data_IF_319339470214
#
_entry.id   IF_319339470214
#
_cell.length_a   1.000
_cell.length_b   1.000
_cell.length_c   1.000
_cell.angle_alpha   90.00
_cell.angle_beta   90.00
_cell.angle_gamma   90.00
#
_symmetry.space_group_name_H-M   'P 1'
#
loop_
_entity.id
_entity.type
_entity.pdbx_description
1 polymer ?
#
# COMPACT_ATOMS: atom_id res chain seq x y z
N UNK A 1 48.71 55.85 31.02
CA UNK A 1 49.17 55.91 31.92
C UNK A 1 48.64 55.26 33.20
N UNK A 2 47.63 56.14 33.69
CA UNK A 2 46.82 55.77 34.90
C UNK A 2 46.47 54.56 35.24
N UNK A 3 45.85 53.80 33.62
CA UNK A 3 45.68 52.43 33.95
C UNK A 3 46.50 51.07 34.03
N UNK A 4 47.73 51.39 33.58
CA UNK A 4 49.06 51.07 33.66
C UNK A 4 49.70 50.88 35.31
N UNK A 5 49.70 52.03 35.63
CA UNK A 5 50.18 52.37 36.73
C UNK A 5 49.09 51.78 38.20
N UNK A 6 47.82 51.85 37.66
CA UNK A 6 47.13 50.95 38.60
C UNK A 6 47.13 49.40 38.41
N UNK A 7 47.50 48.56 37.50
CA UNK A 7 47.58 47.44 37.27
C UNK A 7 49.17 47.19 38.16
N UNK A 8 49.84 47.66 37.72
CA UNK A 8 51.22 47.82 38.36
C UNK A 8 51.57 48.07 39.91
N UNK A 9 50.48 48.86 40.37
CA UNK A 9 50.39 48.63 41.77
C UNK A 9 49.49 47.53 42.56
N UNK A 10 48.53 46.89 41.96
CA UNK A 10 47.91 45.93 42.06
C UNK A 10 49.08 44.18 41.88
N UNK A 11 50.15 44.29 40.95
CA UNK A 11 50.79 43.49 40.63
C UNK A 11 50.38 41.99 41.29
N UNK A 12 50.55 42.33 42.67
CA UNK A 12 50.48 41.33 44.01
C UNK A 12 49.28 40.22 43.71
N UNK A 13 48.24 41.06 44.02
CA UNK A 13 47.20 40.47 43.68
C UNK A 13 46.27 39.59 42.60
N UNK A 14 47.02 40.45 41.52
CA UNK A 14 46.59 40.15 39.95
C UNK A 14 47.50 38.71 39.54
N UNK A 15 48.89 38.69 40.10
CA UNK A 15 49.25 37.22 39.98
C UNK A 15 49.27 36.25 40.91
N UNK A 16 47.93 36.37 41.94
CA UNK A 16 47.58 35.36 42.62
C UNK A 16 46.38 35.09 42.45
N UNK A 17 45.72 35.41 41.29
CA UNK A 17 44.22 35.26 40.48
C UNK A 17 44.79 33.97 39.74
N UNK A 18 44.14 32.74 39.90
CA UNK A 18 44.64 31.58 38.89
C UNK A 18 43.09 30.95 38.05
N UNK A 19 41.80 31.62 38.35
CA UNK A 19 40.75 31.72 37.60
C UNK A 19 40.22 33.10 37.21
N UNK A 20 39.51 32.93 35.89
CA UNK A 20 39.04 34.16 34.91
C UNK A 20 38.13 35.10 35.72
N UNK A 21 37.56 34.39 36.53
CA UNK A 21 36.30 35.28 37.38
C UNK A 21 36.74 36.13 38.38
N UNK A 22 37.87 35.54 38.93
CA UNK A 22 39.13 36.10 40.02
C UNK A 22 39.20 37.32 39.38
N UNK A 23 39.85 37.29 38.23
CA UNK A 23 40.66 38.50 38.12
C UNK A 23 39.43 39.69 37.56
N UNK A 24 38.17 38.95 36.73
CA UNK A 24 37.23 39.68 36.39
C UNK A 24 36.14 40.82 37.39
N UNK A 25 36.26 40.13 38.87
CA UNK A 25 35.77 40.57 40.08
C UNK A 25 36.48 41.23 40.35
N UNK A 26 38.12 41.20 40.83
CA UNK A 26 38.98 42.60 41.02
C UNK A 26 38.87 44.03 40.58
N UNK A 27 38.37 43.77 38.89
CA UNK A 27 38.81 45.00 38.25
C UNK A 27 37.05 45.38 38.20
N UNK A 28 36.11 44.81 38.41
CA UNK A 28 34.69 45.29 39.08
C UNK A 28 34.34 45.35 40.39
N UNK A 29 35.52 45.56 41.42
CA UNK A 29 35.01 46.15 42.39
C UNK A 29 36.33 46.62 43.58
N UNK A 30 35.74 47.54 44.17
CA UNK A 30 36.80 48.99 45.30
C UNK A 30 38.15 47.79 45.51
N UNK A 31 39.26 48.03 45.14
CA UNK A 31 40.10 47.26 45.59
C UNK A 31 40.34 48.97 46.83
N UNK A 32 41.26 48.06 47.74
CA UNK A 32 42.25 49.25 48.86
C UNK A 32 43.41 49.40 48.38
N UNK A 33 43.74 50.26 46.74
CA UNK A 33 44.98 51.01 46.82
C UNK A 33 45.35 52.36 47.42
N UNK A 34 46.31 52.75 47.49
CA UNK A 34 46.59 54.38 47.71
C UNK A 34 46.64 55.21 46.78
N UNK A 35 45.64 56.25 46.84
CA UNK A 35 45.70 56.59 45.39
C UNK A 35 46.59 57.92 44.96
N UNK A 36 47.80 58.39 46.16
CA UNK A 36 48.59 58.68 46.10
C UNK A 36 49.90 57.71 45.06
N UNK A 37 49.99 56.39 45.67
CA UNK A 37 50.93 55.85 44.83
C UNK A 37 50.81 55.89 43.41
N UNK A 38 49.41 55.46 43.13
CA UNK A 38 49.12 54.97 41.72
C UNK A 38 49.29 56.78 41.17
N UNK A 39 48.92 57.94 41.19
CA UNK A 39 49.08 58.78 40.71
C UNK A 39 50.64 59.04 40.33
N UNK A 40 51.88 58.94 41.60
CA UNK A 40 53.01 58.83 41.20
C UNK A 40 53.39 57.62 40.25
N UNK A 41 53.09 56.79 40.06
CA UNK A 41 53.78 56.01 39.51
C UNK A 41 52.99 56.35 37.99
N UNK A 42 51.72 56.77 37.68
CA UNK A 42 51.02 56.79 36.67
C UNK A 42 52.21 58.20 35.42
N UNK A 43 52.43 59.00 36.32
CA UNK A 43 53.51 60.08 36.32
C UNK A 43 54.66 60.07 36.12
N UNK A 44 55.60 58.66 36.71
CA UNK A 44 56.82 58.24 36.69
C UNK A 44 56.69 57.59 35.11
N UNK A 45 55.85 56.33 34.67
CA UNK A 45 55.57 56.01 33.58
C UNK A 45 55.41 56.98 32.64
N UNK A 46 54.82 58.30 32.61
CA UNK A 46 54.64 58.85 31.37
C UNK A 46 56.53 59.81 31.42
N UNK A 47 57.02 59.79 32.14
CA UNK A 47 58.36 60.28 31.75
C UNK A 47 59.12 59.52 31.76
N UNK A 48 59.21 58.45 32.14
CA UNK A 48 60.17 57.12 31.61
C UNK A 48 59.47 56.37 30.10
N UNK A 49 58.23 56.79 29.73
CA UNK A 49 57.99 56.30 28.44
C UNK A 49 58.36 56.86 27.04
N UNK A 50 59.42 55.91 26.65
CA UNK A 50 60.46 57.29 24.80
C UNK A 50 59.01 57.86 24.40
N UNK A 51 59.43 58.58 23.71
CA UNK A 51 58.37 59.34 22.23
C UNK A 51 57.88 58.36 21.06
N UNK A 52 58.61 57.59 20.96
CA UNK A 52 57.89 56.21 19.86
C UNK A 52 56.86 55.55 20.52
N UNK A 53 56.73 55.59 21.90
CA UNK A 53 55.81 54.26 21.94
C UNK A 53 54.96 55.68 23.30
N UNK A 54 54.43 56.94 23.49
CA UNK A 54 54.13 57.86 24.13
C UNK A 54 52.71 57.39 24.01
N UNK A 55 51.44 57.34 24.23
CA UNK A 55 49.86 57.32 24.54
C UNK A 55 49.35 58.92 23.72
N UNK A 56 49.98 59.75 23.33
CA UNK A 56 49.78 60.78 23.21
C UNK A 56 50.29 61.08 20.99
N UNK A 57 51.13 60.25 20.92
CA UNK A 57 51.02 60.31 19.58
C UNK A 57 50.30 59.08 18.71
N UNK A 58 50.31 58.05 19.82
CA UNK A 58 49.46 56.69 19.29
C UNK A 58 47.70 56.62 19.21
N UNK A 59 47.75 57.71 20.33
CA UNK A 59 45.96 58.58 20.48
C UNK A 59 45.79 59.50 19.70
N UNK A 60 44.32 59.83 19.23
CA UNK A 60 43.69 61.17 19.24
C UNK A 60 43.63 61.60 20.06
N UNK A 61 43.59 63.01 20.03
CA UNK A 61 42.82 64.28 21.34
C UNK A 61 41.97 63.91 21.06
N UNK A 62 41.34 63.76 22.84
CA UNK A 62 39.57 63.92 22.90
C UNK A 62 39.20 64.93 22.07
N UNK A 63 38.60 64.73 20.87
CA UNK A 63 37.36 65.46 20.43
C UNK A 63 35.96 66.10 20.96
N UNK A 64 35.53 66.69 21.25
CA UNK A 64 34.21 66.82 21.78
C UNK A 64 32.98 66.59 20.64
N UNK A 65 31.63 65.78 21.03
CA UNK A 65 30.96 65.23 19.75
C UNK A 65 30.23 66.75 19.71
N UNK A 66 30.37 66.65 17.71
CA UNK A 66 29.82 67.55 17.34
C UNK A 66 27.56 67.62 17.53
N UNK A 67 27.22 69.07 18.14
CA UNK A 67 26.15 69.49 18.49
C UNK A 67 25.00 69.22 17.41
N UNK A 68 24.04 68.63 17.47
CA UNK A 68 23.17 68.00 16.60
C UNK A 68 23.42 67.35 14.78
N UNK A 69 24.58 66.80 14.76
CA UNK A 69 25.58 65.81 13.71
C UNK A 69 25.94 64.65 14.23
N UNK A 70 25.04 63.37 14.26
CA UNK A 70 25.99 62.36 14.37
C UNK A 70 27.27 62.09 13.66
N UNK A 71 28.26 61.90 13.81
CA UNK A 71 29.23 61.51 13.25
C UNK A 71 28.85 60.09 12.42
N UNK A 72 29.69 59.78 11.14
CA UNK A 72 29.33 58.84 10.65
C UNK A 72 30.40 57.90 10.97
N UNK A 73 29.32 56.48 11.97
CA UNK A 73 30.30 55.87 12.62
C UNK A 73 30.36 54.25 11.67
N UNK A 74 31.74 53.83 11.21
CA UNK A 74 32.18 53.10 10.28
C UNK A 74 33.25 51.98 11.18
N UNK A 75 33.37 52.46 12.40
CA UNK A 75 34.57 51.13 13.50
C UNK A 75 33.57 50.19 13.63
N UNK A 76 32.49 49.38 13.25
CA UNK A 76 31.91 48.73 13.38
C UNK A 76 32.71 47.18 12.82
N UNK A 77 32.59 46.15 14.10
CA UNK A 77 33.24 45.00 14.06
C UNK A 77 32.74 44.05 12.94
N UNK A 78 32.94 44.09 11.41
CA UNK A 78 32.57 43.81 10.65
C UNK A 78 32.44 42.08 10.28
N UNK A 79 33.33 41.72 11.11
CA UNK A 79 33.23 39.83 11.11
C UNK A 79 32.23 39.57 11.90
N UNK A 80 31.51 40.04 12.85
CA UNK A 80 30.21 39.87 13.71
C UNK A 80 28.84 40.19 13.10
N UNK A 81 29.04 41.49 12.27
CA UNK A 81 28.04 41.18 11.16
C UNK A 81 27.90 40.66 9.95
N UNK A 82 29.04 39.99 9.45
CA UNK A 82 29.46 39.35 8.01
C UNK A 82 28.82 37.48 8.69
N UNK A 83 29.40 37.57 9.96
CA UNK A 83 29.03 36.22 9.95
C UNK A 83 27.18 36.10 10.50
N UNK A 84 26.64 37.00 11.61
CA UNK A 84 25.46 36.70 11.15
C UNK A 84 24.59 36.81 10.18
N UNK A 85 25.06 37.59 9.04
CA UNK A 85 24.05 37.63 8.23
C UNK A 85 24.39 36.28 6.70
N UNK A 86 25.89 35.69 7.13
CA UNK A 86 25.90 34.64 6.66
C UNK A 86 25.07 33.33 7.54
N UNK A 87 24.93 33.02 8.49
CA UNK A 87 24.01 32.24 9.63
C UNK A 87 22.45 32.57 8.99
N UNK A 88 22.46 33.69 9.05
CA UNK A 88 20.58 33.57 8.48
C UNK A 88 20.22 33.59 7.09
N UNK A 89 21.25 33.97 6.06
CA UNK A 89 21.28 33.30 4.75
C UNK A 89 20.95 31.50 4.95
N UNK A 90 22.20 30.96 5.56
CA UNK A 90 21.82 29.48 5.46
C UNK A 90 20.70 28.94 6.31
N UNK A 91 20.49 29.57 7.74
CA UNK A 91 18.97 29.01 7.95
C UNK A 91 17.98 29.39 7.43
N UNK A 92 17.74 30.25 6.41
CA UNK A 92 16.90 30.73 5.39
C UNK A 92 17.21 29.47 4.63
N UNK A 93 18.04 29.53 3.53
CA UNK A 93 18.29 28.41 2.79
C UNK A 93 17.91 26.91 3.01
N UNK A 94 18.40 26.68 4.38
CA UNK A 94 17.83 25.20 5.06
C UNK A 94 16.43 25.21 4.86
N UNK A 95 15.50 26.47 5.43
CA UNK A 95 13.81 26.61 5.71
C UNK A 95 13.27 26.40 4.26
N UNK A 96 14.02 26.74 3.22
CA UNK A 96 13.54 26.88 1.92
C UNK A 96 14.26 25.15 1.47
N UNK A 97 14.73 24.59 1.49
CA UNK A 97 15.06 22.96 1.19
C UNK A 97 13.71 22.46 1.46
N UNK A 98 13.86 22.59 3.14
CA UNK A 98 12.46 21.76 4.46
C UNK A 98 11.67 21.97 3.61
N UNK A 99 10.86 23.58 3.60
CA UNK A 99 9.85 23.40 2.46
C UNK A 99 9.69 22.68 1.40
N UNK A 100 10.65 22.39 0.93
CA UNK A 100 10.64 21.75 -0.74
C UNK A 100 10.54 20.40 -0.45
N UNK A 101 11.22 19.80 0.29
CA UNK A 101 10.84 18.42 0.90
C UNK A 101 9.52 17.69 1.20
N UNK A 102 8.73 19.22 2.11
CA UNK A 102 8.09 18.84 2.62
C UNK A 102 7.12 18.43 1.62
N UNK A 103 6.92 19.39 0.33
CA UNK A 103 5.93 19.52 -0.21
C UNK A 103 6.23 18.02 -1.64
N UNK A 104 7.86 17.76 -2.10
CA UNK A 104 7.43 16.27 -2.47
C UNK A 104 6.77 15.13 -1.90
N UNK A 105 7.26 15.29 -0.38
CA UNK A 105 6.55 14.54 0.55
C UNK A 105 4.70 14.35 0.26
N UNK A 106 4.49 15.47 0.73
CA UNK A 106 3.00 15.72 0.67
C UNK A 106 2.40 15.21 -1.36
N UNK A 107 3.35 15.15 -2.01
CA UNK A 107 3.13 14.72 -3.26
C UNK A 107 2.96 13.50 -3.35
N UNK A 108 3.95 12.69 -3.12
CA UNK A 108 3.93 11.48 -2.94
C UNK A 108 3.13 10.51 -2.22
N UNK A 109 2.20 11.39 -1.02
CA UNK A 109 1.59 11.12 -0.40
C UNK A 109 0.29 10.79 -0.82
N UNK A 110 -0.16 11.81 -1.79
CA UNK A 110 -1.09 11.99 -2.59
C UNK A 110 -1.07 10.99 -3.56
N UNK A 111 -0.09 10.45 -4.45
CA UNK A 111 -0.33 9.95 -5.44
C UNK A 111 -0.57 8.38 -5.06
N UNK A 112 0.43 8.55 -3.68
CA UNK A 112 0.43 6.48 -3.23
C UNK A 112 -1.19 6.56 -3.10
N UNK A 113 -2.23 7.43 -2.29
CA UNK A 113 -3.28 7.33 -2.01
C UNK A 113 -4.30 7.22 -3.45
N UNK A 114 -4.01 7.95 -4.55
CA UNK A 114 -4.58 7.83 -5.51
C UNK A 114 -3.70 6.01 -5.97
N UNK A 115 -2.45 5.78 -6.30
CA UNK A 115 -2.87 4.52 -6.54
C UNK A 115 -3.54 3.11 -5.54
N UNK A 116 -3.70 3.74 -4.52
CA UNK A 116 -4.42 2.65 -3.15
C UNK A 116 -5.73 2.78 -3.88
N UNK A 117 -6.68 3.62 -4.14
CA UNK A 117 -7.97 3.76 -4.62
C UNK A 117 -7.94 3.36 -5.85
N UNK A 118 -7.27 3.02 -7.08
CA UNK A 118 -7.19 2.82 -8.13
C UNK A 118 -7.24 0.99 -7.67
N UNK A 119 -6.11 0.58 -7.25
CA UNK A 119 -5.75 -0.52 -6.97
C UNK A 119 -7.61 -1.27 -6.06
N UNK A 120 -7.76 -0.47 -5.16
CA UNK A 120 -9.28 -0.62 -4.40
C UNK A 120 -10.34 -0.94 -5.30
N UNK A 121 -10.39 0.00 -5.97
CA UNK A 121 -11.36 0.03 -7.40
C UNK A 121 -11.14 -1.30 -8.36
N UNK A 122 -10.18 -1.54 -8.73
CA UNK A 122 -9.68 -2.65 -9.60
C UNK A 122 -10.02 -3.92 -8.91
N UNK A 123 -9.66 -4.32 -7.92
CA UNK A 123 -10.06 -5.36 -6.85
C UNK A 123 -11.98 -5.59 -6.92
N UNK A 124 -12.05 -4.36 -6.52
CA UNK A 124 -13.68 -4.55 -6.80
C UNK A 124 -14.22 -4.99 -7.88
N UNK A 125 -13.70 -4.64 -8.69
CA UNK A 125 -14.31 -4.77 -9.97
C UNK A 125 -13.80 -6.30 -10.34
N UNK A 126 -12.44 -6.85 -9.98
CA UNK A 126 -12.24 -8.44 -10.05
C UNK A 126 -12.97 -9.17 -9.74
N UNK A 127 -13.44 -8.87 -8.33
CA UNK A 127 -14.14 -9.50 -7.33
C UNK A 127 -15.52 -9.78 -8.09
N UNK A 128 -16.91 -8.59 -8.78
CA UNK A 128 -17.86 -8.31 -9.14
C UNK A 128 -17.96 -9.36 -10.22
N UNK A 129 -16.68 -9.44 -11.21
CA UNK A 129 -16.80 -10.39 -12.35
C UNK A 129 -16.79 -11.90 -12.22
N UNK A 130 -15.74 -12.31 -10.87
CA UNK A 130 -15.65 -13.47 -10.51
C UNK A 130 -17.06 -14.02 -10.06
N UNK A 131 -18.02 -13.20 -9.12
CA UNK A 131 -19.20 -13.16 -8.82
C UNK A 131 -20.09 -13.81 -9.87
N UNK A 132 -19.83 -12.95 -10.74
CA UNK A 132 -20.68 -12.89 -12.05
C UNK A 132 -20.47 -14.31 -12.71
N UNK A 133 -19.04 -14.85 -12.88
CA UNK A 133 -18.85 -15.98 -13.52
C UNK A 133 -18.95 -17.31 -12.52
N UNK A 134 -19.11 -17.04 -11.46
CA UNK A 134 -19.59 -18.29 -10.24
C UNK A 134 -21.27 -18.50 -10.44
N UNK A 135 -21.96 -17.38 -10.48
CA UNK A 135 -23.43 -17.67 -10.60
C UNK A 135 -23.48 -17.66 -12.01
N UNK A 136 -22.72 -17.85 -13.24
CA UNK A 136 -23.41 -18.44 -14.66
C UNK A 136 -22.83 -19.51 -14.55
N UNK A 137 -21.44 -20.05 -13.88
CA UNK A 137 -21.52 -21.45 -13.55
C UNK A 137 -22.27 -22.24 -12.92
N UNK A 138 -23.13 -21.72 -12.20
CA UNK A 138 -23.93 -22.14 -10.69
C UNK A 138 -24.94 -22.47 -11.88
N UNK A 139 -25.73 -21.60 -12.38
CA UNK A 139 -26.92 -21.69 -13.56
C UNK A 139 -26.75 -22.93 -14.18
N UNK A 140 -25.26 -22.80 -15.18
CA UNK A 140 -25.07 -23.99 -16.23
C UNK A 140 -25.27 -25.08 -15.86
N UNK A 141 -24.38 -25.56 -14.32
CA UNK A 141 -24.89 -26.61 -13.81
C UNK A 141 -25.89 -27.15 -13.41
N UNK A 142 -27.28 -26.46 -13.05
CA UNK A 142 -28.21 -26.90 -12.55
C UNK A 142 -28.83 -27.29 -14.02
N UNK A 143 -28.32 -26.33 -15.51
CA UNK A 143 -29.62 -26.47 -16.86
C UNK A 143 -28.84 -27.84 -17.05
N UNK A 144 -27.43 -28.44 -16.88
CA UNK A 144 -26.80 -29.64 -17.39
C UNK A 144 -27.95 -30.82 -16.48
N UNK A 145 -28.00 -30.56 -15.17
CA UNK A 145 -28.44 -31.18 -14.19
C UNK A 145 -30.19 -31.90 -15.38
N UNK A 146 -31.03 -30.42 -15.16
CA UNK A 146 -32.23 -30.96 -15.91
C UNK A 146 -32.07 -31.31 -17.13
N UNK A 147 -30.83 -30.99 -18.06
CA UNK A 147 -31.02 -31.83 -19.39
C UNK A 147 -30.40 -33.35 -19.01
N UNK A 148 -29.55 -33.78 -18.15
CA UNK A 148 -29.52 -34.94 -17.94
C UNK A 148 -30.59 -35.54 -17.51
N UNK A 149 -31.66 -34.86 -16.59
CA UNK A 149 -32.44 -36.03 -16.21
C UNK A 149 -33.71 -36.08 -17.26
N UNK A 150 -33.77 -34.72 -17.72
CA UNK A 150 -34.85 -35.18 -19.25
C UNK A 150 -34.25 -36.36 -19.91
N UNK A 151 -32.96 -36.13 -20.29
CA UNK A 151 -32.08 -37.66 -20.79
C UNK A 151 -32.81 -38.75 -20.56
N UNK A 152 -32.38 -38.98 -18.80
CA UNK A 152 -32.58 -40.30 -18.52
C UNK A 152 -34.48 -40.45 -18.90
N UNK A 153 -35.42 -39.51 -18.63
CA UNK A 153 -36.50 -39.83 -18.40
C UNK A 153 -36.84 -40.55 -20.33
N UNK A 154 -36.26 -39.70 -20.59
CA UNK A 154 -36.58 -40.03 -22.62
C UNK A 154 -36.40 -41.83 -22.35
N UNK A 155 -35.05 -41.73 -22.17
CA UNK A 155 -34.08 -43.11 -22.26
C UNK A 155 -35.30 -44.37 -21.60
N UNK A 156 -35.76 -43.88 -20.21
CA UNK A 156 -37.01 -44.81 -19.87
C UNK A 156 -37.77 -45.35 -20.92
N UNK A 157 -38.74 -43.73 -21.12
CA UNK A 157 -39.73 -44.07 -21.64
C UNK A 157 -40.04 -44.62 -23.57
N UNK A 158 -38.39 -45.00 -24.33
CA UNK A 158 -37.90 -45.27 -24.77
C UNK A 158 -37.94 -47.11 -25.00
N UNK A 159 -37.62 -47.14 -23.72
CA UNK A 159 -37.54 -48.45 -23.08
C UNK A 159 -38.66 -49.45 -22.94
N UNK A 160 -39.43 -48.37 -22.07
CA UNK A 160 -40.80 -49.03 -22.08
C UNK A 160 -41.84 -48.92 -23.26
N UNK A 161 -41.81 -48.11 -24.30
CA UNK A 161 -42.34 -48.51 -25.71
C UNK A 161 -41.94 -49.27 -26.35
N UNK A 162 -40.52 -49.79 -26.59
CA UNK A 162 -40.02 -50.87 -26.94
C UNK A 162 -40.27 -51.94 -26.60
N UNK A 163 -40.57 -52.20 -25.22
CA UNK A 163 -41.29 -53.49 -24.61
C UNK A 163 -42.46 -53.41 -24.81
N UNK A 164 -43.39 -52.59 -25.18
CA UNK A 164 -45.15 -52.51 -25.29
C UNK A 164 -44.87 -53.13 -26.48
N UNK A 165 -44.03 -52.43 -27.72
CA UNK A 165 -43.83 -53.07 -29.29
C UNK A 165 -43.65 -54.48 -29.29
N UNK A 166 -42.83 -55.03 -28.58
CA UNK A 166 -42.10 -56.30 -28.47
C UNK A 166 -43.44 -57.23 -27.89
N UNK A 167 -44.00 -57.12 -26.99
CA UNK A 167 -45.55 -57.41 -26.06
C UNK A 167 -46.31 -57.39 -27.52
N UNK A 168 -46.68 -56.41 -28.17
CA UNK A 168 -47.96 -56.24 -28.71
C UNK A 168 -47.75 -57.24 -30.42
N UNK A 169 -46.23 -57.14 -30.85
CA UNK A 169 -45.96 -58.04 -31.46
C UNK A 169 -45.99 -59.83 -31.49
N UNK A 170 -45.70 -59.93 -29.89
CA UNK A 170 -46.19 -61.40 -29.53
C UNK A 170 -46.95 -61.80 -29.54
N UNK A 171 -47.90 -60.85 -28.67
CA UNK A 171 -49.53 -60.93 -29.18
C UNK A 171 -50.30 -61.30 -30.16
N UNK A 172 -49.79 -60.62 -31.75
CA UNK A 172 -50.20 -60.79 -33.19
C UNK A 172 -49.74 -62.20 -33.01
N UNK A 173 -47.64 -62.82 -33.16
CA UNK A 173 -47.80 -63.79 -33.35
C UNK A 173 -48.42 -64.77 -32.67
N UNK A 174 -48.50 -65.07 -31.37
CA UNK A 174 -49.13 -66.09 -30.67
C UNK A 174 -50.86 -66.23 -30.86
N UNK A 175 -51.61 -65.00 -31.78
CA UNK A 175 -52.98 -65.11 -32.42
C UNK A 175 -52.55 -65.80 -33.45
N UNK A 176 -51.82 -65.18 -34.60
CA UNK A 176 -51.79 -66.12 -35.57
C UNK A 176 -51.25 -67.46 -35.71
N UNK A 177 -50.58 -67.88 -35.01
CA UNK A 177 -49.86 -69.45 -34.55
C UNK A 177 -51.43 -69.99 -34.06
N UNK A 178 -52.06 -69.78 -33.43
CA UNK A 178 -53.05 -70.27 -32.98
C UNK A 178 -54.31 -70.52 -34.02
N UNK A 179 -54.62 -69.20 -34.81
CA UNK A 179 -55.77 -69.08 -35.96
C UNK A 179 -54.97 -70.12 -36.80
N UNK A 180 -53.63 -70.48 -37.15
CA UNK A 180 -52.76 -71.33 -38.08
C UNK A 180 -52.81 -72.87 -37.31
N UNK A 181 -52.96 -73.17 -36.03
CA UNK A 181 -53.18 -74.50 -35.55
C UNK A 181 -54.41 -74.76 -36.14
N UNK A 182 -55.34 -74.01 -35.65
CA UNK A 182 -57.10 -73.98 -35.72
C UNK A 182 -57.46 -74.26 -37.24
N UNK A 183 -56.61 -73.66 -38.06
CA UNK A 183 -56.77 -74.19 -39.40
C UNK A 183 -56.85 -75.67 -39.71
N UNK A 184 -55.12 -75.98 -39.47
CA UNK A 184 -54.69 -77.50 -39.77
C UNK A 184 -55.44 -78.40 -38.54
N UNK A 185 -56.35 -78.01 -37.58
CA UNK A 185 -56.78 -79.08 -36.79
C UNK A 185 -58.48 -79.43 -37.74
N UNK A 186 -59.14 -78.04 -38.14
CA UNK A 186 -60.12 -78.18 -38.86
C UNK A 186 -60.04 -78.75 -40.17
N UNK A 187 -58.82 -78.87 -40.88
CA UNK A 187 -58.50 -79.26 -42.25
C UNK A 187 -58.65 -80.93 -41.39
N UNK A 188 -57.59 -81.52 -40.59
CA UNK A 188 -57.60 -82.87 -40.00
C UNK A 188 -58.77 -83.51 -39.58
N UNK A 189 -60.08 -82.63 -39.16
CA UNK A 189 -61.11 -83.30 -38.62
C UNK A 189 -61.87 -83.54 -40.26
N UNK A 190 -61.71 -82.36 -41.06
CA UNK A 190 -62.81 -82.87 -42.50
C UNK A 190 -61.84 -84.33 -42.92
N UNK A 191 -60.76 -84.25 -42.92
CA UNK A 191 -59.88 -85.33 -43.33
C UNK A 191 -60.44 -86.65 -42.69
N UNK A 192 -60.65 -86.66 -41.03
CA UNK A 192 -61.17 -87.61 -40.39
C UNK A 192 -62.32 -87.88 -40.94
N UNK A 193 -63.54 -87.00 -40.90
CA UNK A 193 -64.55 -87.23 -41.55
C UNK A 193 -64.88 -87.83 -42.83
N UNK A 194 -63.85 -87.18 -43.43
CA UNK A 194 -63.88 -88.03 -44.94
C UNK A 194 -63.30 -89.34 -44.81
N UNK A 195 -62.24 -89.27 -44.09
CA UNK A 195 -61.89 -90.96 -43.77
C UNK A 195 -62.88 -92.14 -42.98
N UNK A 196 -63.93 -91.29 -42.30
CA UNK A 196 -64.63 -92.12 -41.89
C UNK A 196 -65.82 -92.21 -42.29
N UNK A 197 -66.33 -91.54 -43.38
CA UNK A 197 -67.30 -91.87 -44.53
C UNK A 197 -66.81 -92.73 -45.83
N UNK A 198 -65.48 -92.25 -46.17
CA UNK A 198 -65.09 -93.82 -46.98
C UNK A 198 -64.73 -94.88 -46.30
N UNK A 199 -64.53 -95.14 -44.80
CA UNK A 199 -64.70 -96.28 -44.04
C UNK A 199 -66.08 -97.25 -44.03
N UNK A 200 -67.16 -95.87 -43.82
CA UNK A 200 -68.40 -96.51 -43.88
C UNK A 200 -68.74 -97.09 -44.99
N UNK A 201 -67.99 -97.27 -46.19
CA UNK A 201 -68.44 -97.08 -47.86
C UNK A 201 -67.54 -98.90 -47.92
N UNK A 202 -66.28 -98.84 -47.19
CA UNK A 202 -66.14 -100.09 -46.99
C UNK A 202 -66.21 -101.51 -46.05
N UNK A 203 -66.92 -100.90 -45.34
CA UNK A 203 -67.95 -101.58 -44.23
C UNK A 203 -68.79 -102.59 -44.41
N UNK A 204 -69.49 -101.78 -45.70
CA UNK A 204 -71.20 -102.38 -46.31
C UNK A 204 -70.32 -103.57 -46.91
N UNK A 205 -70.78 -104.99 -46.30
CA UNK A 205 -69.96 -105.66 -47.29
C UNK A 205 -71.03 -106.03 -48.48
N UNK A 206 -70.51 -105.76 -49.81
CA UNK A 206 -71.53 -105.55 -51.13
C UNK A 206 -71.79 -107.44 -51.02
N UNK A 207 -73.41 -107.25 -50.67
CA UNK A 207 -73.98 -108.76 -50.85
C UNK A 207 -74.24 -109.17 -52.31
N UNK A 208 -73.83 -110.37 -52.49
CA UNK A 208 -73.86 -111.64 -53.86
C UNK A 208 -73.70 -110.80 -55.25
N UNK A 209 -73.00 -111.78 -56.11
CA UNK A 209 -73.15 -112.24 -56.87
C UNK A 209 -72.02 -112.72 -58.20
N UNK A 210 -72.18 -114.18 -58.60
CA UNK A 210 -71.55 -114.26 -59.07
C UNK A 210 -70.37 -115.45 -59.40
#
# INVERSE_FOLDING_TARGET
MAAAAYVICSRAPLLQCNQRDDFEYFFHHRNTLDVSTIIKEAYHLMEATPADIHPKHLLEDFIPLTKGQYPIFNKYPKFIVDFQNQERERIRQEELEYLRERQLAHEMEAEAQKRKAEDEAWYQEQNLLQEAENQRRKILLEEERKVIEQRQRLTSAKRDLRLKELELLDRARRRFLNHQQNQRKMELRRLDDEIERKSCFLTFPNPSSS
#
